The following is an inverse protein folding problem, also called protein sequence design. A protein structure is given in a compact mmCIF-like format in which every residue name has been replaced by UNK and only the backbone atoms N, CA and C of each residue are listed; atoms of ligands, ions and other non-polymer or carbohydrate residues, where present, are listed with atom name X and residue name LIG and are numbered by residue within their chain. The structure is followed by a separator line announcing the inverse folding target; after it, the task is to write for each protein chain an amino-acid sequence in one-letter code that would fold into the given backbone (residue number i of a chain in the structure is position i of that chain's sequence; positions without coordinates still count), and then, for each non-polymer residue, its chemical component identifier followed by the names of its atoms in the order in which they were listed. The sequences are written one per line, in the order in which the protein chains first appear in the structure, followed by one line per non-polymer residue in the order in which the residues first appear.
data_IF_991493841183
#
_entry.id   IF_991493841183
#
_cell.length_a   1.000
_cell.length_b   1.000
_cell.length_c   1.000
_cell.angle_alpha   90.00
_cell.angle_beta   90.00
_cell.angle_gamma   90.00
#
_symmetry.space_group_name_H-M   'P 1'
#
loop_
_entity.id
_entity.type
_entity.pdbx_description
1 polymer ?
#
# COMPACT_ATOMS: atom_id res chain seq x y z
N UNK A 1 0.93 6.93 -18.84
CA UNK A 1 0.91 7.40 -17.11
C UNK A 1 2.57 6.92 -16.93
N UNK A 2 2.98 8.24 -15.87
CA UNK A 2 4.57 7.95 -16.10
C UNK A 2 4.84 6.74 -14.94
N UNK A 3 3.98 6.15 -14.41
CA UNK A 3 4.45 5.02 -12.71
C UNK A 3 4.02 3.98 -13.97
N UNK A 4 3.61 3.19 -15.42
CA UNK A 4 3.14 2.46 -15.57
C UNK A 4 4.38 1.42 -15.76
N UNK A 5 5.42 2.08 -15.98
CA UNK A 5 6.65 1.41 -16.54
C UNK A 5 7.18 0.69 -14.63
N UNK A 6 7.10 1.43 -14.05
CA UNK A 6 7.57 1.11 -12.41
C UNK A 6 6.63 0.09 -11.57
N UNK A 7 5.16 0.43 -12.29
CA UNK A 7 3.93 -0.78 -11.66
C UNK A 7 4.47 -2.00 -12.50
N UNK A 8 3.82 -2.33 -13.62
CA UNK A 8 5.27 -3.51 -14.54
C UNK A 8 6.42 -4.48 -13.92
N UNK A 9 7.21 -3.85 -13.61
CA UNK A 9 8.30 -4.34 -12.78
C UNK A 9 8.23 -4.74 -11.60
N UNK A 10 7.65 -4.25 -10.73
CA UNK A 10 7.23 -4.41 -9.33
C UNK A 10 6.65 -5.99 -9.10
N UNK A 11 7.84 -6.40 -7.78
CA UNK A 11 6.55 -7.59 -7.69
C UNK A 11 5.38 -7.59 -6.80
N UNK A 12 4.86 -6.19 -6.17
CA UNK A 12 3.90 -5.75 -5.49
C UNK A 12 3.35 -4.44 -6.49
N UNK A 13 2.64 -4.88 -7.28
CA UNK A 13 2.01 -3.19 -7.94
C UNK A 13 0.93 -2.88 -7.06
N UNK A 14 1.04 -1.59 -6.74
CA UNK A 14 -0.27 -1.10 -5.04
C UNK A 14 0.00 0.17 -5.83
N UNK A 15 -1.27 0.65 -5.43
CA UNK A 15 -2.03 1.78 -5.90
C UNK A 15 -2.78 2.46 -5.25
N UNK A 16 -3.08 3.85 -4.91
CA UNK A 16 -4.35 4.22 -4.07
C UNK A 16 -5.82 4.53 -4.96
N UNK A 17 -7.13 4.67 -3.96
CA UNK A 17 -8.41 4.46 -4.41
C UNK A 17 -8.38 5.21 -6.02
N UNK A 18 -7.82 6.77 -5.47
CA UNK A 18 -7.97 7.80 -6.70
C UNK A 18 -6.66 7.45 -8.04
N UNK A 19 -6.41 6.46 -7.78
CA UNK A 19 -5.17 6.01 -8.84
C UNK A 19 -5.77 5.98 -9.97
N UNK A 20 -5.31 6.62 -11.64
CA UNK A 20 -5.96 6.55 -12.73
C UNK A 20 -6.35 5.82 -13.62
N UNK A 21 -7.52 5.42 -13.58
CA UNK A 21 -8.75 4.34 -14.14
C UNK A 21 -7.47 3.35 -15.23
N UNK A 22 -6.70 3.86 -15.93
CA UNK A 22 -5.93 3.53 -16.90
C UNK A 22 -4.41 2.05 -15.90
N UNK A 23 -4.20 2.67 -14.74
CA UNK A 23 -3.57 2.31 -14.07
C UNK A 23 -3.96 0.89 -13.08
N UNK A 24 -5.38 0.76 -13.16
CA UNK A 24 -6.36 -0.19 -12.49
C UNK A 24 -6.14 -1.60 -12.54
N UNK A 25 -6.36 -1.96 -14.36
CA UNK A 25 -5.54 -3.41 -14.20
C UNK A 25 -4.02 -3.98 -14.13
N UNK A 26 -3.22 -2.94 -13.75
CA UNK A 26 -1.70 -3.34 -13.55
C UNK A 26 -1.25 -3.23 -11.74
N UNK A 27 -2.45 -2.96 -11.29
CA UNK A 27 -2.36 -2.67 -10.04
C UNK A 27 -2.54 -4.48 -9.27
N UNK A 28 -1.82 -4.80 -8.58
CA UNK A 28 -2.31 -6.35 -8.28
C UNK A 28 -2.92 -5.94 -6.74
N UNK A 29 -2.70 -4.80 -6.27
CA UNK A 29 -3.56 -4.47 -4.83
C UNK A 29 -4.01 -2.77 -5.15
N UNK A 30 -5.04 -2.65 -4.65
CA UNK A 30 -5.82 -1.06 -4.41
C UNK A 30 -6.36 -0.64 -2.78
N UNK A 31 -5.62 0.45 -2.75
CA UNK A 31 -6.18 0.65 -1.42
C UNK A 31 -7.24 1.46 -1.57
N UNK A 32 -8.35 1.12 -0.41
CA UNK A 32 -9.82 2.00 -0.17
C UNK A 32 -9.32 3.41 0.36
N UNK A 33 -8.54 3.88 0.60
CA UNK A 33 -8.44 5.14 0.74
C UNK A 33 -7.32 5.70 -0.01
N UNK A 34 -7.52 7.38 -0.36
CA UNK A 34 -7.32 7.94 -1.27
C UNK A 34 -6.12 8.46 -1.10
N UNK A 35 -4.21 8.67 -2.13
CA UNK A 35 -3.58 9.64 -1.98
C UNK A 35 -3.24 10.81 -1.69
N UNK A 36 -2.48 11.03 -0.32
CA UNK A 36 -2.51 11.89 0.75
C UNK A 36 -3.66 12.02 2.17
N UNK A 37 -4.49 10.92 1.62
CA UNK A 37 -5.68 10.11 2.92
C UNK A 37 -4.81 8.72 3.70
N UNK A 38 -3.90 8.58 3.31
CA UNK A 38 -3.37 7.31 4.56
C UNK A 38 -3.62 5.68 3.19
N UNK A 39 -3.55 5.98 2.27
CA UNK A 39 -3.47 4.80 1.00
C UNK A 39 -2.11 4.19 1.12
N UNK A 40 -1.20 5.25 1.20
CA UNK A 40 0.10 4.53 1.71
C UNK A 40 0.33 4.33 2.91
N UNK A 41 -0.31 4.62 4.25
CA UNK A 41 -0.33 3.78 5.22
C UNK A 41 -0.86 2.53 5.50
N UNK A 42 -2.12 2.27 4.58
CA UNK A 42 -2.91 1.21 4.93
C UNK A 42 -1.80 0.03 3.99
N UNK A 43 -1.55 0.31 2.67
CA UNK A 43 -0.27 -0.71 2.41
C UNK A 43 1.34 -0.64 3.35
N UNK A 44 1.32 -0.10 3.66
CA UNK A 44 2.41 -0.29 4.84
C UNK A 44 1.43 -1.19 5.98
N UNK A 45 0.51 -1.26 6.54
CA UNK A 45 0.14 -2.03 7.47
C UNK A 45 -0.25 -3.51 6.62
N UNK A 46 -0.83 -3.51 5.19
CA UNK A 46 -0.89 -5.06 4.73
C UNK A 46 0.72 -5.42 4.82
N UNK A 47 1.59 -5.01 4.34
CA UNK A 47 3.10 -5.28 4.17
C UNK A 47 3.61 -6.11 5.98
N UNK A 48 3.25 -5.05 6.63
CA UNK A 48 3.54 -5.38 8.07
C UNK A 48 2.88 -6.24 8.80
N UNK A 49 1.56 -6.66 8.20
CA UNK A 49 0.81 -7.35 8.81
C UNK A 49 1.36 -8.99 8.05
N UNK A 50 1.54 -9.00 6.44
CA UNK A 50 1.98 -10.21 6.20
C UNK A 50 3.06 -10.62 6.56
N UNK A 51 4.09 -9.77 7.06
CA UNK A 51 5.35 -10.30 7.51
C UNK A 51 5.50 -10.45 9.12
N UNK A 52 4.34 -10.37 9.88
CA UNK A 52 4.26 -10.78 11.23
C UNK A 52 4.29 -10.05 12.23
N UNK A 53 4.72 -8.75 11.37
CA UNK A 53 5.50 -7.30 12.47
C UNK A 53 4.34 -6.48 13.31
N UNK A 54 2.87 -6.41 13.04
CA UNK A 54 2.60 -5.41 13.23
C UNK A 54 2.64 -5.24 15.01
N UNK A 55 2.97 -6.64 16.36
CA UNK A 55 2.26 -6.98 17.04
C UNK A 55 3.96 -6.60 18.06
N UNK A 56 5.06 -6.64 17.35
CA UNK A 56 6.50 -6.50 17.64
C UNK A 56 6.33 -4.72 17.57
N UNK A 57 5.56 -4.25 16.23
CA UNK A 57 5.38 -2.74 16.20
C UNK A 57 4.64 -1.94 17.46
N UNK A 58 3.15 -2.74 17.78
CA UNK A 58 2.58 -2.12 18.71
C UNK A 58 3.01 -2.21 20.39
N UNK A 59 3.31 -3.03 20.32
CA UNK A 59 4.45 -2.99 21.94
C UNK A 59 5.92 -2.52 22.06
N UNK A 60 5.97 -1.86 20.98
CA UNK A 60 7.46 -0.96 21.06
C UNK A 60 6.60 0.51 21.53
N UNK A 61 5.54 0.61 21.11
CA UNK A 61 4.78 2.26 21.14
C UNK A 61 3.86 2.32 21.66
N UNK A 62 2.68 1.42 21.72
CA UNK A 62 2.01 1.33 22.98
C UNK A 62 2.19 2.32 24.57
N UNK A 63 1.55 2.73 24.96
CA UNK A 63 1.66 2.94 26.31
C UNK A 63 1.60 1.93 27.25
N UNK A 64 2.34 2.38 28.65
CA UNK A 64 1.94 1.26 29.53
C UNK A 64 0.95 1.28 30.34
#
# INVERSE_FOLDING_TARGET
LPDLGALCLSGLAAGPANAHALLRPYLHWRADRTGGDGAARELCDLILHAQGQIERIVARFAPA
#
